data_IF_510899105628
#
_entry.id   IF_510899105628
#
_cell.length_a   1.000
_cell.length_b   1.000
_cell.length_c   1.000
_cell.angle_alpha   90.00
_cell.angle_beta   90.00
_cell.angle_gamma   90.00
#
_symmetry.space_group_name_H-M   'P 1'
#
loop_
_entity.id
_entity.type
_entity.pdbx_description
1 polymer ?
#
# COMPACT_ATOMS: atom_id res chain seq x y z
N UNK A 1 -16.89 9.65 9.15
CA UNK A 1 -15.72 9.75 9.50
C UNK A 1 -14.98 9.75 8.25
N UNK A 2 -14.74 9.55 6.82
CA UNK A 2 -13.82 9.55 5.89
C UNK A 2 -14.22 10.95 5.41
N UNK A 3 -15.17 11.02 5.03
CA UNK A 3 -15.77 12.96 4.68
C UNK A 3 -15.76 14.19 6.24
N UNK A 4 -15.12 13.94 7.28
CA UNK A 4 -15.12 15.18 8.03
C UNK A 4 -13.54 14.77 7.58
N UNK A 5 -12.98 14.02 8.10
CA UNK A 5 -11.35 13.49 7.47
C UNK A 5 -11.02 14.04 6.34
N UNK A 6 -11.67 14.61 5.00
CA UNK A 6 -11.30 14.65 3.48
C UNK A 6 -11.87 16.37 3.92
N UNK A 7 -12.56 16.78 4.25
CA UNK A 7 -12.70 18.37 4.56
C UNK A 7 -11.60 18.70 5.86
N UNK A 8 -11.25 18.30 6.82
CA UNK A 8 -10.50 18.67 7.40
C UNK A 8 -8.87 18.82 6.63
N UNK A 9 -8.82 17.94 6.18
CA UNK A 9 -7.01 17.72 5.20
C UNK A 9 -7.34 18.27 4.35
N UNK A 10 -7.60 18.39 3.40
CA UNK A 10 -7.74 19.05 1.69
C UNK A 10 -8.32 20.28 2.31
N UNK A 11 -7.03 21.31 2.10
CA UNK A 11 -7.40 22.75 1.99
C UNK A 11 -7.67 23.81 1.30
N UNK A 12 -8.63 24.31 0.59
CA UNK A 12 -8.95 25.59 -0.25
C UNK A 12 -7.35 25.81 -0.96
N UNK A 13 -6.38 25.92 -0.24
CA UNK A 13 -4.99 26.20 -0.51
C UNK A 13 -4.58 24.97 -1.21
N UNK A 14 -4.64 23.94 -1.07
CA UNK A 14 -3.90 22.58 -1.70
C UNK A 14 -5.15 22.34 -2.86
N UNK A 15 -6.38 22.48 -2.80
CA UNK A 15 -7.24 22.69 -3.89
C UNK A 15 -6.87 23.55 -4.83
N UNK A 16 -6.26 24.18 -5.07
CA UNK A 16 -5.86 25.83 -5.69
C UNK A 16 -4.27 25.56 -6.08
N UNK A 17 -3.53 24.32 -5.46
CA UNK A 17 -2.06 24.69 -6.03
C UNK A 17 -1.46 23.58 -6.92
N UNK A 18 -1.26 24.22 -8.44
CA UNK A 18 -0.81 23.41 -9.22
C UNK A 18 -0.01 23.21 -9.52
N UNK A 19 1.18 22.90 -7.99
CA UNK A 19 2.51 21.91 -7.65
C UNK A 19 2.20 20.85 -7.35
N UNK A 20 1.09 20.16 -6.40
CA UNK A 20 0.31 19.24 -5.68
C UNK A 20 0.17 18.08 -6.76
N UNK A 21 0.88 17.10 -6.94
CA UNK A 21 0.76 15.85 -7.88
C UNK A 21 -1.03 15.23 -7.51
N UNK A 22 -1.09 15.30 -5.97
CA UNK A 22 -2.38 13.83 -5.96
C UNK A 22 -2.18 13.91 -3.99
N UNK A 23 -2.78 12.64 -4.06
CA UNK A 23 -3.19 12.32 -2.69
C UNK A 23 -2.73 11.10 -2.42
N UNK A 24 -2.30 10.73 -1.66
CA UNK A 24 -2.46 8.72 -0.63
C UNK A 24 -3.68 9.02 0.42
N UNK A 25 -3.90 7.89 0.23
CA UNK A 25 -4.96 7.84 1.31
C UNK A 25 -4.45 6.45 2.08
N UNK A 26 -4.64 6.89 3.26
CA UNK A 26 -3.70 5.58 4.72
C UNK A 26 -2.34 5.36 3.84
N UNK A 27 -1.80 4.15 4.82
CA UNK A 27 -0.59 3.67 4.52
C UNK A 27 -0.58 2.39 5.12
N UNK A 28 -0.21 1.07 4.04
CA UNK A 28 0.27 -0.32 4.42
C UNK A 28 -0.93 -1.39 5.03
N UNK A 29 -2.18 -0.60 4.70
CA UNK A 29 -3.02 -1.47 4.66
C UNK A 29 -3.29 -3.12 4.71
N UNK A 30 -3.44 -3.31 5.99
CA UNK A 30 -2.89 -4.91 5.77
C UNK A 30 -3.90 -5.69 5.34
N UNK A 31 -4.23 -6.04 3.72
CA UNK A 31 -4.85 -6.66 3.00
C UNK A 31 -4.21 -8.09 3.08
N UNK A 32 -5.21 -9.18 3.20
CA UNK A 32 -4.79 -10.59 3.51
C UNK A 32 -5.49 -11.34 2.56
N UNK A 33 -4.34 -12.35 2.22
CA UNK A 33 -5.10 -13.44 1.20
C UNK A 33 -6.32 -14.14 1.99
N UNK A 34 -6.24 -14.34 3.12
CA UNK A 34 -7.21 -15.09 3.91
C UNK A 34 -8.36 -14.45 4.51
N UNK A 35 -8.52 -12.98 4.16
CA UNK A 35 -9.28 -12.27 4.52
C UNK A 35 -10.63 -12.39 5.28
N UNK A 36 -11.61 -13.36 3.91
CA UNK A 36 -12.61 -13.72 4.47
C UNK A 36 -12.80 -14.47 5.70
N UNK A 37 -11.61 -15.99 5.49
CA UNK A 37 -12.19 -16.54 7.02
C UNK A 37 -11.55 -16.31 8.47
N UNK A 38 -11.23 -14.91 8.20
CA UNK A 38 -10.29 -14.11 9.52
C UNK A 38 -11.58 -13.08 9.63
N UNK A 39 -12.27 -12.66 9.12
CA UNK A 39 -14.07 -11.89 9.26
C UNK A 39 -14.57 -13.12 10.02
N UNK A 40 -15.21 -14.31 9.11
CA UNK A 40 -15.88 -15.08 10.15
C UNK A 40 -15.63 -15.90 11.11
N UNK A 41 -14.59 -15.51 11.49
CA UNK A 41 -13.55 -16.23 13.01
C UNK A 41 -13.59 -14.93 13.80
N UNK A 42 -14.37 -13.52 13.48
CA UNK A 42 -14.60 -12.59 14.92
C UNK A 42 -15.73 -12.91 15.12
N UNK A 43 -15.57 -12.61 16.48
CA UNK A 43 -16.97 -12.80 17.58
C UNK A 43 -18.52 -13.09 16.68
N UNK A 44 -19.39 -13.09 16.93
CA UNK A 44 -20.52 -13.25 16.25
C UNK A 44 -21.68 -11.82 16.40
N UNK A 45 -21.06 -10.95 17.55
CA UNK A 45 -21.64 -9.42 17.73
C UNK A 45 -20.43 -8.72 17.06
N UNK A 46 -19.61 -8.99 16.37
CA UNK A 46 -19.17 -8.41 15.31
C UNK A 46 -19.49 -8.10 14.01
N UNK A 47 -19.90 -6.76 14.30
CA UNK A 47 -20.46 -6.35 12.97
C UNK A 47 -19.79 -6.83 11.46
N UNK A 48 -18.62 -6.60 11.20
CA UNK A 48 -17.76 -7.52 10.39
C UNK A 48 -18.30 -8.82 10.01
N UNK A 49 -18.07 -9.84 11.43
CA UNK A 49 -19.10 -10.74 11.26
C UNK A 49 -19.92 -11.57 10.77
N UNK A 50 -20.61 -10.00 11.16
CA UNK A 50 -22.40 -10.25 10.31
C UNK A 50 -22.19 -10.09 8.92
N UNK A 51 -21.54 -9.04 8.83
CA UNK A 51 -21.45 -8.48 7.37
C UNK A 51 -20.90 -9.20 6.31
N UNK A 52 -20.25 -9.85 6.64
CA UNK A 52 -19.20 -10.97 6.11
C UNK A 52 -20.17 -12.50 6.11
N UNK A 53 -20.87 -12.59 6.79
CA UNK A 53 -21.68 -14.04 7.00
C UNK A 53 -22.87 -13.75 5.81
N UNK A 54 -23.57 -12.25 6.39
CA UNK A 54 -24.64 -12.21 4.91
C UNK A 54 -24.04 -12.41 3.64
N UNK A 55 -23.11 -11.19 2.96
CA UNK A 55 -22.43 -11.68 2.05
C UNK A 55 -21.73 -13.24 1.84
N UNK A 56 -21.54 -13.46 2.30
CA UNK A 56 -20.72 -15.15 2.27
C UNK A 56 -22.51 -15.75 1.74
N UNK A 57 -23.21 -15.85 2.60
CA UNK A 57 -24.86 -16.65 2.16
C UNK A 57 -25.18 -16.34 1.11
N UNK A 58 -25.17 -14.63 0.95
CA UNK A 58 -25.60 -14.27 -0.80
C UNK A 58 -25.07 -14.97 -1.58
N UNK A 59 -23.39 -14.62 -1.79
CA UNK A 59 -22.83 -15.46 -2.66
C UNK A 59 -22.90 -16.89 -3.15
N UNK A 60 -23.21 -17.90 -2.02
CA UNK A 60 -23.37 -19.42 -1.60
C UNK A 60 -24.97 -19.69 -1.97
N UNK A 61 -25.76 -18.83 -1.85
CA UNK A 61 -27.05 -19.19 -2.25
C UNK A 61 -27.57 -19.60 -0.63
N UNK A 62 -27.18 -19.24 0.07
CA UNK A 62 -27.45 -20.30 1.28
C UNK A 62 -28.30 -19.26 2.35
N UNK A 63 -29.17 -19.73 3.00
CA UNK A 63 -29.87 -19.14 4.19
C UNK A 63 -29.18 -19.20 5.63
N UNK A 64 -28.97 -17.59 5.94
CA UNK A 64 -27.70 -16.94 7.18
C UNK A 64 -28.24 -17.62 8.67
N UNK A 65 -29.72 -18.50 8.47
CA UNK A 65 -30.02 -18.71 9.95
C UNK A 65 -29.83 -20.19 10.16
N UNK A 66 -29.50 -21.04 9.10
CA UNK A 66 -29.25 -22.27 8.43
C UNK A 66 -27.50 -23.14 8.80
N UNK A 67 -26.85 -21.67 8.52
CA UNK A 67 -25.82 -21.86 8.67
C UNK A 67 -24.55 -23.06 9.34
N UNK A 68 -24.37 -23.64 9.47
CA UNK A 68 -23.10 -23.94 10.29
C UNK A 68 -22.00 -23.98 9.81
N UNK A 69 -21.13 -22.99 10.82
CA UNK A 69 -20.22 -22.24 10.27
C UNK A 69 -18.39 -22.81 10.00
N UNK A 70 -18.51 -24.37 10.69
CA UNK A 70 -17.65 -25.29 10.53
C UNK A 70 -17.53 -25.57 9.29
N UNK A 71 -18.52 -26.46 8.85
CA UNK A 71 -19.16 -26.43 7.68
C UNK A 71 -18.68 -25.15 6.46
N UNK A 72 -19.21 -24.29 6.88
CA UNK A 72 -19.15 -23.23 5.78
C UNK A 72 -17.25 -22.94 5.51
N UNK A 73 -16.41 -22.81 6.58
CA UNK A 73 -15.26 -22.11 7.08
C UNK A 73 -14.57 -23.51 5.92
N UNK A 74 -15.26 -24.81 5.85
CA UNK A 74 -14.06 -25.77 5.81
C UNK A 74 -14.36 -26.12 3.86
N UNK A 75 -15.34 -25.44 3.79
CA UNK A 75 -16.09 -25.37 2.32
C UNK A 75 -15.61 -24.60 1.25
N UNK A 76 -14.91 -23.20 2.47
CA UNK A 76 -14.16 -21.85 1.80
C UNK A 76 -13.20 -22.35 0.39
N UNK A 77 -12.92 -22.13 -0.47
CA UNK A 77 -12.00 -21.93 -2.03
C UNK A 77 -11.45 -20.60 -1.68
N UNK A 78 -9.73 -20.52 -2.45
CA UNK A 78 -9.31 -19.46 -2.94
C UNK A 78 -9.90 -18.39 -3.69
N UNK A 79 -11.24 -18.88 -4.74
CA UNK A 79 -11.89 -18.09 -5.26
C UNK A 79 -12.94 -17.17 -4.55
N UNK A 80 -13.96 -17.73 -3.08
CA UNK A 80 -14.77 -17.11 -2.51
C UNK A 80 -13.70 -15.79 -1.62
N UNK A 81 -12.04 -16.65 -1.23
CA UNK A 81 -11.43 -15.34 -0.40
C UNK A 81 -11.15 -14.18 -1.73
N UNK A 82 -10.33 -14.89 -3.00
CA UNK A 82 -10.26 -14.02 -4.19
C UNK A 82 -11.95 -12.36 -4.28
N UNK A 83 -12.93 -13.34 -4.11
CA UNK A 83 -14.79 -12.96 -4.65
C UNK A 83 -14.68 -11.42 -3.32
N UNK A 84 -14.64 -12.24 -1.97
CA UNK A 84 -14.27 -11.17 -1.20
C UNK A 84 -13.47 -10.39 -0.35
N UNK A 85 -12.09 -10.19 -0.89
CA UNK A 85 -11.00 -9.30 -1.50
C UNK A 85 -11.58 -8.05 -2.18
N UNK A 86 -11.97 -8.80 -3.47
CA UNK A 86 -12.59 -7.44 -4.09
C UNK A 86 -13.68 -6.48 -3.73
N UNK A 87 -14.84 -7.49 -2.76
CA UNK A 87 -16.04 -6.79 -2.42
C UNK A 87 -15.53 -6.13 -1.47
N UNK A 88 -14.53 -6.40 -0.40
CA UNK A 88 -13.70 -5.24 0.71
C UNK A 88 -13.52 -4.25 0.36
N UNK A 89 -12.67 -4.87 -1.13
CA UNK A 89 -11.40 -3.41 -1.40
C UNK A 89 -12.73 -2.57 -2.05
N UNK A 90 -13.49 -3.12 -3.40
CA UNK A 90 -14.25 -2.00 -3.83
C UNK A 90 -15.06 -0.86 -2.75
N UNK A 91 -15.41 -1.74 -1.51
CA UNK A 91 -16.35 -0.42 -0.57
C UNK A 91 -15.18 0.14 0.08
N UNK A 92 -14.02 -0.29 0.37
CA UNK A 92 -13.14 0.95 0.59
C UNK A 92 -13.00 2.05 -0.20
N UNK A 93 -12.13 1.38 -1.42
CA UNK A 93 -11.62 2.15 -2.82
C UNK A 93 -12.49 3.45 -3.37
N UNK A 94 -13.90 2.55 -3.17
CA UNK A 94 -15.56 3.18 -3.86
C UNK A 94 -15.98 4.36 -3.30
N UNK A 95 -15.35 4.54 -1.44
CA UNK A 95 -15.92 5.40 -0.64
C UNK A 95 -14.63 6.34 -0.77
N UNK A 96 -13.56 6.03 -0.76
CA UNK A 96 -12.26 7.35 -0.25
C UNK A 96 -12.14 7.84 -1.90
N UNK A 97 -12.01 6.79 -2.81
CA UNK A 97 -12.00 8.24 -4.15
C UNK A 97 -13.22 8.92 -4.45
N UNK A 98 -14.51 8.75 -4.04
CA UNK A 98 -16.21 9.60 -3.73
C UNK A 98 -15.36 10.43 -3.29
N UNK A 99 -15.38 10.45 -2.03
CA UNK A 99 -14.88 11.53 -1.15
C UNK A 99 -14.11 12.40 -1.46
N UNK A 100 -12.58 11.90 -1.98
CA UNK A 100 -11.58 12.45 -2.29
C UNK A 100 -12.30 13.20 -3.58
N UNK A 101 -12.23 12.85 -4.67
CA UNK A 101 -12.94 13.36 -5.66
C UNK A 101 -14.17 14.47 -5.61
N UNK A 102 -15.06 14.23 -4.67
CA UNK A 102 -15.97 15.15 -4.29
C UNK A 102 -15.55 16.83 -3.36
N UNK A 103 -14.48 16.65 -2.23
CA UNK A 103 -13.71 17.10 -2.24
C UNK A 103 -12.70 18.28 -3.31
N UNK A 104 -11.95 17.63 -4.16
CA UNK A 104 -11.18 17.94 -5.21
C UNK A 104 -10.67 17.09 -6.28
N UNK A 105 -11.46 18.04 -7.31
CA UNK A 105 -11.37 16.86 -8.63
C UNK A 105 -10.43 17.22 -9.10
N UNK A 106 -9.34 17.71 -8.68
CA UNK A 106 -8.45 18.45 -9.74
C UNK A 106 -7.28 17.87 -9.67
N UNK A 107 -6.88 16.96 -8.30
CA UNK A 107 -5.70 16.40 -7.95
C UNK A 107 -5.94 14.65 -8.57
N UNK A 108 -4.78 14.08 -8.37
CA UNK A 108 -4.57 12.57 -8.58
C UNK A 108 -4.94 11.60 -6.98
N UNK A 109 -5.70 10.70 -7.51
CA UNK A 109 -5.81 9.62 -6.53
C UNK A 109 -4.82 8.92 -6.99
N UNK A 110 -3.71 8.70 -6.01
CA UNK A 110 -2.60 8.35 -5.73
C UNK A 110 -2.20 6.78 -4.87
N UNK A 111 -3.10 6.35 -4.77
CA UNK A 111 -3.93 5.10 -4.01
C UNK A 111 -3.50 4.72 -2.59
N UNK A 112 -3.17 4.09 -1.74
CA UNK A 112 -2.94 3.30 -0.36
C UNK A 112 -1.50 2.64 -0.06
N UNK A 113 -0.47 2.85 -0.93
CA UNK A 113 1.00 2.71 -0.23
C UNK A 113 0.73 1.11 0.32
N UNK A 114 0.58 0.25 -0.79
CA UNK A 114 0.73 -1.13 -1.05
C UNK A 114 2.16 -1.65 -0.51
N UNK A 115 1.93 -2.67 0.44
CA UNK A 115 2.57 -3.09 0.93
C UNK A 115 2.62 -4.49 1.58
N UNK A 116 3.93 -5.04 1.41
CA UNK A 116 3.93 -6.70 2.42
C UNK A 116 3.43 -7.51 1.27
N UNK A 117 2.32 -8.33 1.70
CA UNK A 117 1.81 -9.12 1.39
C UNK A 117 0.34 -8.65 0.18
N UNK A 118 0.33 -7.29 0.68
CA UNK A 118 -0.93 -6.73 -0.41
C UNK A 118 -0.65 -6.25 -1.94
N UNK A 119 0.76 -6.25 -2.24
CA UNK A 119 1.65 -5.69 -3.66
C UNK A 119 1.09 -7.38 -4.13
N UNK A 120 1.05 -8.27 -3.62
CA UNK A 120 1.22 -9.65 -4.44
C UNK A 120 -0.61 -10.17 -4.40
N UNK A 121 -1.72 -9.22 -3.95
CA UNK A 121 -2.74 -9.55 -4.35
C UNK A 121 -3.75 -8.92 -5.75
N UNK A 122 -3.27 -10.02 -6.62
CA UNK A 122 -3.86 -9.34 -7.52
C UNK A 122 -5.85 -8.65 -7.32
N UNK A 123 -6.47 -9.35 -6.92
CA UNK A 123 -7.72 -8.85 -6.65
C UNK A 123 -7.80 -7.67 -5.74
N UNK A 124 -6.92 -6.78 -5.27
CA UNK A 124 -7.07 -5.37 -4.47
C UNK A 124 -6.37 -4.84 -5.99
N UNK A 125 -5.37 -5.09 -6.74
CA UNK A 125 -5.08 -4.22 -7.84
C UNK A 125 -6.08 -3.87 -8.46
N UNK A 126 -7.12 -5.16 -8.99
CA UNK A 126 -7.90 -5.05 -10.22
C UNK A 126 -9.05 -3.89 -9.27
N UNK A 127 -9.05 -3.83 -8.38
CA UNK A 127 -10.23 -2.91 -7.68
C UNK A 127 -9.45 -1.56 -7.75
N UNK A 128 -8.04 -1.11 -7.22
CA UNK A 128 -7.67 -0.71 -7.12
C UNK A 128 -7.44 0.93 -8.43
N UNK A 129 -7.19 -0.31 -9.33
CA UNK A 129 -6.55 0.38 -10.40
C UNK A 129 -8.19 1.05 -11.29
N UNK A 130 -9.67 0.31 -10.73
CA UNK A 130 -10.78 1.12 -11.29
C UNK A 130 -11.03 2.72 -10.52
N UNK A 131 -10.19 2.61 -9.97
CA UNK A 131 -10.70 4.17 -8.97
C UNK A 131 -9.52 5.03 -8.55
N UNK A 132 -7.85 4.20 -8.77
CA UNK A 132 -6.98 5.30 -8.57
C UNK A 132 -6.14 5.64 -9.64
N UNK A 133 -5.88 7.04 -9.76
CA UNK A 133 -5.41 7.25 -11.03
C UNK A 133 -3.96 7.01 -11.30
N UNK A 134 -3.16 6.49 -10.41
CA UNK A 134 -1.80 6.04 -10.18
C UNK A 134 -1.86 5.15 -9.09
N UNK A 135 -0.82 3.64 -9.06
CA UNK A 135 -0.70 2.99 -7.88
C UNK A 135 0.44 2.66 -6.98
N UNK A 136 0.27 3.12 -5.80
CA UNK A 136 1.48 3.49 -4.80
C UNK A 136 1.73 2.19 -4.06
N UNK A 137 3.09 2.56 -4.37
CA UNK A 137 3.90 1.07 -3.75
C UNK A 137 5.31 1.07 -2.37
N UNK A 138 4.91 0.92 -1.75
CA UNK A 138 6.37 0.76 -0.43
C UNK A 138 7.10 -0.50 -0.67
N UNK A 139 7.96 -0.54 -1.27
CA UNK A 139 8.84 -1.31 -1.73
C UNK A 139 9.93 -1.95 -1.36
N UNK A 140 10.18 -2.74 -0.97
CA UNK A 140 11.24 -3.31 0.40
C UNK A 140 12.51 -4.43 -0.14
N UNK A 141 13.22 -4.37 0.28
CA UNK A 141 13.68 -6.24 1.09
C UNK A 141 13.99 -6.22 -1.29
N UNK A 142 14.81 -5.71 -1.74
CA UNK A 142 15.07 -5.78 -3.15
C UNK A 142 16.12 -5.12 -3.28
N UNK A 143 17.36 -5.57 -3.88
CA UNK A 143 18.45 -5.22 -3.91
C UNK A 143 18.16 -4.22 -5.89
N UNK A 144 17.62 -5.34 -6.51
CA UNK A 144 16.58 -4.97 -7.98
C UNK A 144 15.12 -5.33 -8.16
N UNK A 145 14.64 -4.05 -8.33
CA UNK A 145 13.06 -4.29 -8.93
C UNK A 145 13.17 -5.75 -9.30
N UNK A 146 11.95 -6.20 -9.02
CA UNK A 146 11.82 -7.59 -10.37
C UNK A 146 10.77 -7.39 -11.30
N UNK A 147 11.19 -7.47 -12.46
CA UNK A 147 10.18 -7.27 -13.46
C UNK A 147 8.37 -7.87 -13.57
N UNK A 148 8.59 -8.84 -13.10
CA UNK A 148 7.49 -10.23 -12.69
C UNK A 148 6.59 -9.32 -11.86
N UNK A 149 7.21 -8.53 -10.70
CA UNK A 149 6.26 -8.21 -9.77
C UNK A 149 5.81 -7.04 -10.59
N UNK A 150 6.70 -5.64 -11.45
CA UNK A 150 6.49 -4.64 -11.63
C UNK A 150 5.26 -4.96 -13.15
N UNK A 151 5.48 -6.02 -13.76
CA UNK A 151 4.03 -6.21 -14.87
C UNK A 151 3.02 -6.81 -14.18
N UNK A 152 3.22 -7.70 -13.21
CA UNK A 152 1.76 -7.96 -12.71
C UNK A 152 1.15 -6.20 -11.99
N UNK A 153 1.73 -5.80 -11.47
CA UNK A 153 0.89 -4.47 -10.66
C UNK A 153 0.60 -3.45 -12.05
N UNK A 154 0.88 -3.51 -13.39
CA UNK A 154 0.64 -3.07 -14.60
C UNK A 154 -0.77 -3.28 -14.68
N UNK A 155 -0.25 -5.05 -15.22
CA UNK A 155 -0.99 -5.63 -15.78
C UNK A 155 -2.50 -6.04 -14.83
N UNK A 156 -2.32 -6.35 -13.43
CA UNK A 156 -3.76 -6.27 -12.70
C UNK A 156 -4.56 -5.14 -12.35
N UNK A 157 -3.51 -3.91 -12.77
CA UNK A 157 -4.29 -2.58 -12.37
C UNK A 157 -5.15 -1.84 -13.84
N UNK A 158 -5.29 -2.79 -14.89
CA UNK A 158 -5.75 -2.02 -16.17
C UNK A 158 -4.51 -1.47 -16.77
N UNK A 159 -3.22 -1.32 -16.73
CA UNK A 159 -2.27 -0.68 -17.17
C UNK A 159 -2.19 0.71 -16.46
N UNK A 160 -2.29 0.84 -15.10
CA UNK A 160 -2.09 1.70 -14.65
C UNK A 160 -0.57 2.56 -14.64
N UNK A 161 -0.13 3.59 -14.16
CA UNK A 161 1.05 3.77 -14.00
C UNK A 161 1.16 3.31 -12.70
N UNK A 162 2.35 3.27 -11.90
CA UNK A 162 2.54 3.03 -10.38
C UNK A 162 4.02 4.26 -10.32
N UNK A 163 3.99 4.41 -8.47
CA UNK A 163 4.88 5.21 -7.89
C UNK A 163 5.60 4.34 -7.13
N UNK A 164 6.50 4.12 -6.48
CA UNK A 164 7.37 3.53 -5.06
C UNK A 164 7.10 4.63 -4.24
N UNK A 165 6.36 4.36 -3.52
CA UNK A 165 6.17 5.60 -2.45
C UNK A 165 6.98 5.37 -1.30
N UNK A 166 7.81 4.56 -0.95
CA UNK A 166 8.88 4.08 -0.24
C UNK A 166 9.60 3.18 0.11
N UNK A 167 11.09 3.13 -0.39
CA UNK A 167 12.18 2.60 -0.48
C UNK A 167 13.45 3.12 0.52
N UNK A 168 14.63 2.03 0.74
CA UNK A 168 15.65 2.80 1.34
C UNK A 168 16.64 1.50 1.57
N UNK A 169 17.84 1.62 1.80
CA UNK A 169 18.44 1.06 2.01
C UNK A 169 19.57 1.85 3.62
N UNK A 170 20.00 1.25 4.12
CA UNK A 170 20.73 1.41 5.65
C UNK A 170 22.36 1.25 5.46
N UNK A 171 23.28 1.85 5.96
CA UNK A 171 25.01 2.27 5.44
C UNK A 171 25.39 1.77 7.06
N UNK A 172 26.28 0.52 7.40
CA UNK A 172 26.69 0.37 8.36
C UNK A 172 27.45 1.17 8.66
N UNK A 173 28.30 2.09 7.90
CA UNK A 173 29.32 2.65 8.04
C UNK A 173 28.62 4.19 8.86
N UNK A 174 27.42 4.59 8.96
CA UNK A 174 27.02 5.64 9.27
C UNK A 174 26.97 5.79 10.74
N UNK A 175 27.02 4.95 11.73
CA UNK A 175 27.29 5.47 13.16
C UNK A 175 25.99 4.85 14.07
N UNK A 176 25.00 4.64 13.25
CA UNK A 176 23.92 3.94 13.33
C UNK A 176 23.77 2.85 13.71
N UNK A 177 23.11 2.40 14.74
CA UNK A 177 22.59 0.87 15.12
C UNK A 177 21.91 -0.02 14.26
N UNK A 178 20.93 0.81 12.90
CA UNK A 178 20.42 0.27 12.00
C UNK A 178 18.78 -0.72 12.50
N UNK A 179 18.65 -0.87 13.57
CA UNK A 179 18.02 -1.88 14.36
C UNK A 179 16.58 -1.48 14.09
N UNK A 180 16.00 -0.57 13.40
CA UNK A 180 14.63 -0.24 12.70
C UNK A 180 14.15 0.12 11.49
N UNK A 181 13.35 -0.28 11.54
CA UNK A 181 12.51 0.05 9.83
C UNK A 181 12.82 -1.22 8.53
N UNK A 182 12.16 -1.03 7.60
CA UNK A 182 12.34 -2.19 7.00
C UNK A 182 13.64 -2.52 5.72
N UNK A 183 13.81 -1.15 5.47
CA UNK A 183 15.37 -0.77 4.49
C UNK A 183 16.34 -2.27 4.95
N UNK A 184 16.71 -2.41 3.77
CA UNK A 184 17.94 -3.55 3.94
C UNK A 184 19.51 -3.05 4.41
N UNK A 185 20.34 -3.27 5.15
CA UNK A 185 21.78 -2.63 5.41
C UNK A 185 22.69 -2.69 4.22
N UNK A 186 23.68 -2.41 3.77
CA UNK A 186 24.78 -2.46 3.24
C UNK A 186 26.01 -1.54 3.93
N UNK A 187 27.13 -1.99 3.23
CA UNK A 187 28.66 -1.89 4.15
C UNK A 187 29.01 -0.36 4.22
N UNK A 188 28.52 0.38 3.09
CA UNK A 188 29.32 2.23 3.31
C UNK A 188 27.73 3.14 2.07
N UNK A 189 27.93 3.98 2.69
CA UNK A 189 27.21 5.25 1.95
C UNK A 189 27.85 5.13 0.41
N UNK A 190 28.87 4.20 0.22
CA UNK A 190 28.74 4.59 -1.51
C UNK A 190 28.10 3.28 -2.12
N UNK A 191 27.94 2.17 -0.90
CA UNK A 191 26.66 0.94 -2.17
C UNK A 191 25.68 1.43 -1.68
N UNK A 192 25.31 2.53 -0.50
CA UNK A 192 24.23 3.17 -0.48
C UNK A 192 23.64 4.42 -1.69
N UNK A 193 24.21 4.59 -2.30
CA UNK A 193 24.62 5.51 -3.66
C UNK A 193 24.37 4.17 -4.89
N UNK A 194 25.28 3.50 -4.87
CA UNK A 194 24.82 1.93 -6.42
C UNK A 194 23.94 1.44 -5.98
N UNK A 195 23.21 0.78 -4.75
CA UNK A 195 22.07 0.51 -4.49
C UNK A 195 20.67 1.42 -5.70
N UNK A 196 20.93 2.58 -5.00
CA UNK A 196 20.01 3.73 -4.87
C UNK A 196 20.00 3.41 -7.28
N UNK A 197 21.02 3.86 -7.53
CA UNK A 197 21.14 3.63 -8.87
C UNK A 197 20.67 2.47 -9.42
N UNK A 198 21.15 1.32 -9.26
CA UNK A 198 20.78 -0.06 -9.99
C UNK A 198 19.02 0.06 -9.45
N UNK A 199 19.05 0.39 -8.44
CA UNK A 199 16.92 0.20 -8.17
C UNK A 199 16.24 0.98 -8.78
N UNK A 200 16.59 2.55 -9.45
CA UNK A 200 16.21 3.20 -10.20
C UNK A 200 16.07 2.93 -11.65
N UNK A 201 17.59 2.35 -11.94
CA UNK A 201 17.33 1.82 -13.31
C UNK A 201 15.93 0.81 -13.77
N UNK A 202 16.31 0.03 -12.64
CA UNK A 202 15.39 -1.25 -13.15
C UNK A 202 13.73 -0.57 -13.06
N UNK A 203 13.94 0.22 -12.38
CA UNK A 203 12.07 0.94 -12.20
C UNK A 203 12.36 1.59 -13.24
N UNK A 204 12.83 2.52 -14.32
CA UNK A 204 13.04 3.32 -15.57
C UNK A 204 12.72 1.90 -16.38
N UNK A 205 13.16 0.80 -16.20
CA UNK A 205 13.25 -0.29 -17.79
C UNK A 205 11.81 -0.67 -17.19
N UNK A 206 11.35 -0.64 -16.79
CA UNK A 206 9.33 -1.03 -16.51
C UNK A 206 8.28 -0.32 -17.38
N UNK A 207 8.92 1.11 -17.71
CA UNK A 207 8.31 2.12 -18.47
C UNK A 207 6.91 2.41 -17.56
N UNK A 208 6.25 1.27 -17.03
CA UNK A 208 5.35 1.99 -16.03
C UNK A 208 5.42 3.34 -14.47
N UNK A 209 6.83 2.52 -14.42
CA UNK A 209 6.99 3.65 -13.13
C UNK A 209 7.03 5.24 -13.10
N UNK A 210 5.93 6.35 -13.09
CA UNK A 210 6.29 7.18 -13.17
C UNK A 210 7.48 7.82 -12.06
N UNK A 211 7.64 7.77 -11.14
CA UNK A 211 8.49 7.96 -10.03
C UNK A 211 8.90 7.49 -9.05
N UNK A 212 9.21 8.12 -7.98
CA UNK A 212 9.75 6.87 -6.83
C UNK A 212 10.02 8.11 -5.53
N UNK A 213 10.12 7.22 -4.12
CA UNK A 213 10.05 8.34 -2.86
C UNK A 213 11.20 7.81 -2.20
N UNK A 214 12.16 8.16 -1.60
CA UNK A 214 13.01 7.57 -0.73
C UNK A 214 13.04 8.31 0.61
N UNK A 215 12.66 6.90 1.32
CA UNK A 215 11.87 7.33 2.97
C UNK A 215 13.46 6.99 3.59
N UNK A 216 13.66 7.84 4.23
CA UNK A 216 12.98 9.82 4.27
C UNK A 216 14.35 10.42 3.74
N UNK A 217 13.89 11.47 3.79
CA UNK A 217 14.86 13.07 3.50
C UNK A 217 16.00 13.12 4.61
N UNK A 218 15.60 13.43 5.85
CA UNK A 218 16.53 13.09 6.62
C UNK A 218 15.94 12.46 8.46
N UNK A 219 16.70 11.56 8.55
CA UNK A 219 17.08 11.26 10.08
C UNK A 219 16.49 11.47 11.30
N UNK A 220 15.41 11.00 11.73
CA UNK A 220 14.73 11.36 13.13
C UNK A 220 15.71 11.33 14.26
N UNK A 221 16.90 10.37 14.59
CA UNK A 221 17.05 10.22 16.02
C UNK A 221 18.78 10.60 15.90
N UNK A 222 19.58 10.91 17.06
CA UNK A 222 20.56 11.56 16.96
C UNK A 222 21.52 9.92 17.32
N UNK A 223 22.82 9.92 16.72
CA UNK A 223 23.60 8.92 16.96
C UNK A 223 23.43 8.49 18.41
N UNK A 224 24.38 6.93 18.39
CA UNK A 224 23.68 5.78 17.49
C UNK A 224 22.76 5.44 17.57
N UNK A 225 21.60 5.94 17.91
CA UNK A 225 20.39 5.12 18.63
C UNK A 225 19.52 6.04 17.19
N UNK A 226 18.65 4.53 16.26
CA UNK A 226 17.84 4.47 15.21
C UNK A 226 18.31 3.93 13.83
N UNK A 227 18.02 4.26 12.59
CA UNK A 227 18.78 3.64 11.35
C UNK A 227 18.67 5.17 10.83
N UNK A 228 19.90 4.76 9.89
CA UNK A 228 20.39 5.22 9.25
C UNK A 228 19.29 5.37 7.42
N UNK A 229 17.89 6.26 7.59
CA UNK A 229 17.17 6.13 6.57
C UNK A 229 17.41 7.32 5.23
N UNK A 230 17.48 8.53 6.04
CA UNK A 230 17.96 10.09 5.53
C UNK A 230 19.08 10.06 4.45
N UNK A 231 19.22 10.47 3.48
CA UNK A 231 19.91 11.24 2.95
C UNK A 231 20.81 12.24 4.09
N UNK A 232 20.50 13.04 4.89
CA UNK A 232 20.69 13.84 5.75
C UNK A 232 20.62 13.44 7.11
N UNK A 233 21.71 13.22 7.94
CA UNK A 233 21.33 12.89 9.46
C UNK A 233 20.61 14.21 10.42
N UNK A 234 19.92 14.09 11.84
CA UNK A 234 19.40 14.87 12.40
C UNK A 234 19.76 16.22 12.04
N UNK A 235 20.61 16.27 12.44
CA UNK A 235 21.87 17.78 12.11
C UNK A 235 21.66 18.19 10.52
N UNK A 236 20.72 17.88 9.75
CA UNK A 236 21.36 17.87 8.35
C UNK A 236 22.85 18.22 7.52
N UNK A 237 23.54 17.32 7.95
CA UNK A 237 24.96 16.72 7.47
C UNK A 237 24.57 15.37 6.67
N UNK A 238 25.14 15.86 5.50
CA UNK A 238 25.46 14.64 4.44
C UNK A 238 25.97 13.44 4.78
N UNK A 239 25.58 12.25 4.83
CA UNK A 239 26.82 11.18 5.01
C UNK A 239 27.61 10.81 4.15
#
# INVERSE_FOLDING_TARGET
FCKVRAEEKITEEMIQDPTLLGYFVDNELPWRKDALVRYLSLDKSDINFQKTLEWTAEEKGLDVESINMDTLKAGLTDEDQSKFLKHIADKYFGIVSKLLKERDPNHLFLGSRLHGQAIRLKPVFEVLGDYADVISINYYHRWTPRISELENWRMWSGDKPFVISEWYVKGEDSGYTNTDGAGGVVKTQVDRGRFYQNFTLGLLESKSCIGWFWHTYRDTKDLPKGSNKGFLSVRYKPF
#
